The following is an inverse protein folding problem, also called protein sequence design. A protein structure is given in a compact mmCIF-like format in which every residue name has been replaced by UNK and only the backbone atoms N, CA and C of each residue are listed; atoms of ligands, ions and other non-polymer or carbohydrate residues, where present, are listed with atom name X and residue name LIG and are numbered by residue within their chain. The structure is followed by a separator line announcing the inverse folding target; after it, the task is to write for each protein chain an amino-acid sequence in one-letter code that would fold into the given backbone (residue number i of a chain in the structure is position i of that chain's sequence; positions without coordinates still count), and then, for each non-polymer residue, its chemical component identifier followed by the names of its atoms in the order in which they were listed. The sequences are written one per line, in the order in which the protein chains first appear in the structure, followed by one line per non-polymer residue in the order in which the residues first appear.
data_IF_521598650417
#
_entry.id   IF_521598650417
#
_cell.length_a   1.000
_cell.length_b   1.000
_cell.length_c   1.000
_cell.angle_alpha   90.00
_cell.angle_beta   90.00
_cell.angle_gamma   90.00
#
_symmetry.space_group_name_H-M   'P 1'
#
loop_
_entity.id
_entity.type
_entity.pdbx_description
1 polymer ?
#
# COMPACT_ATOMS: atom_id res chain seq x y z
N UNK A 1 82.05 15.91 -10.43
CA UNK A 1 82.71 17.10 -10.55
C UNK A 1 81.82 18.33 -9.79
N UNK A 2 82.20 18.87 -9.13
CA UNK A 2 81.71 20.46 -8.27
C UNK A 2 80.46 19.73 -7.41
N UNK A 3 80.27 19.62 -6.18
CA UNK A 3 79.75 19.95 -5.17
C UNK A 3 79.36 21.66 -4.97
N UNK A 4 78.37 21.84 -4.35
CA UNK A 4 77.82 22.96 -3.67
C UNK A 4 76.85 22.55 -2.16
N UNK A 5 77.10 22.99 -1.30
CA UNK A 5 76.41 23.09 -0.06
C UNK A 5 75.92 23.97 0.02
N UNK A 6 74.34 24.43 0.71
CA UNK A 6 74.28 25.08 1.53
C UNK A 6 72.65 24.81 2.16
N UNK A 7 72.37 24.77 3.67
CA UNK A 7 72.59 25.76 4.54
C UNK A 7 71.89 25.48 4.94
N UNK A 8 71.62 25.17 6.78
CA UNK A 8 70.81 25.29 7.55
C UNK A 8 70.16 26.23 8.22
N UNK A 9 69.16 26.32 8.23
CA UNK A 9 68.97 27.64 8.64
C UNK A 9 67.52 27.30 10.14
N UNK A 10 67.90 27.13 11.49
CA UNK A 10 67.19 26.44 12.38
C UNK A 10 65.67 28.15 12.39
N UNK A 11 64.92 27.76 12.21
CA UNK A 11 63.97 28.69 12.64
C UNK A 11 63.35 28.26 14.10
N UNK A 12 63.71 28.91 15.16
CA UNK A 12 62.81 28.66 16.56
C UNK A 12 61.46 29.15 16.81
N UNK A 13 60.40 28.70 16.23
CA UNK A 13 59.31 28.80 16.40
C UNK A 13 58.89 28.75 18.06
N UNK A 14 58.71 29.81 18.70
CA UNK A 14 57.70 29.32 20.24
C UNK A 14 56.67 28.99 20.05
N UNK A 15 56.49 28.03 20.48
CA UNK A 15 54.82 27.48 20.93
C UNK A 15 54.17 28.02 22.01
N UNK A 16 53.31 29.11 21.95
CA UNK A 16 52.41 29.79 23.21
C UNK A 16 51.50 28.53 23.62
N UNK A 17 51.54 27.78 24.48
CA UNK A 17 50.00 26.69 24.74
C UNK A 17 49.65 27.98 25.20
N UNK A 18 48.35 27.89 24.61
CA UNK A 18 46.68 29.04 24.67
C UNK A 18 46.46 27.66 25.54
N UNK A 19 45.94 27.29 26.17
CA UNK A 19 45.33 25.99 27.17
C UNK A 19 43.82 26.65 27.38
N UNK A 20 43.32 26.72 25.68
CA UNK A 20 41.69 26.80 26.13
C UNK A 20 40.91 25.85 27.09
N UNK A 21 40.51 26.09 28.06
CA UNK A 21 39.45 24.91 28.92
C UNK A 21 38.22 25.46 27.90
N UNK A 22 37.81 23.79 27.48
CA UNK A 22 36.80 23.93 26.88
C UNK A 22 35.87 23.40 27.96
N UNK A 23 34.78 24.17 28.64
CA UNK A 23 33.95 23.83 29.50
C UNK A 23 33.12 22.75 28.99
N UNK A 24 33.03 21.23 28.85
CA UNK A 24 32.45 20.59 28.64
C UNK A 24 31.02 20.71 29.28
N UNK A 25 29.78 21.83 28.49
CA UNK A 25 28.34 21.37 28.50
C UNK A 25 28.41 19.86 28.13
N UNK A 26 28.05 18.97 29.63
CA UNK A 26 27.37 18.14 29.95
C UNK A 26 26.05 18.42 28.83
N UNK A 27 25.57 18.42 27.75
CA UNK A 27 24.09 18.46 27.23
C UNK A 27 23.99 16.68 27.99
N UNK A 28 22.40 17.27 28.66
CA UNK A 28 21.77 15.97 29.23
C UNK A 28 21.61 15.07 28.05
N UNK A 29 22.18 13.84 28.04
CA UNK A 29 22.14 12.91 27.28
C UNK A 29 20.34 12.78 26.99
N UNK A 30 19.66 13.07 26.32
CA UNK A 30 18.16 12.48 26.73
C UNK A 30 17.81 10.96 26.96
N UNK A 31 17.73 10.78 28.06
CA UNK A 31 17.55 9.52 28.30
C UNK A 31 16.71 8.04 27.78
N UNK A 32 15.88 8.90 26.81
CA UNK A 32 15.10 8.38 26.43
C UNK A 32 15.18 8.30 24.75
N UNK A 33 15.25 7.05 23.80
CA UNK A 33 15.66 6.99 22.26
C UNK A 33 14.52 7.42 21.85
N UNK A 34 13.20 7.01 22.43
CA UNK A 34 11.73 7.54 21.31
C UNK A 34 10.87 8.59 22.07
N UNK A 35 10.43 9.56 21.59
CA UNK A 35 9.55 10.20 21.66
C UNK A 35 8.07 10.62 20.87
N UNK A 36 7.02 10.82 21.81
CA UNK A 36 5.82 11.54 21.35
C UNK A 36 5.11 12.58 21.99
N UNK A 37 5.56 14.11 20.69
CA UNK A 37 4.77 15.12 21.18
C UNK A 37 3.11 15.67 20.52
N UNK A 38 2.29 15.11 21.70
CA UNK A 38 1.45 15.29 20.84
C UNK A 38 0.25 16.59 21.36
N UNK A 39 1.57 17.71 21.47
CA UNK A 39 0.78 18.86 21.26
C UNK A 39 1.73 19.77 19.92
N UNK A 40 2.46 18.85 19.21
CA UNK A 40 3.11 19.24 18.21
C UNK A 40 2.67 18.75 16.65
N UNK A 41 1.23 19.07 16.16
CA UNK A 41 0.48 18.86 15.22
C UNK A 41 1.78 18.58 14.18
N UNK A 42 1.75 18.12 13.19
CA UNK A 42 2.80 18.12 12.02
C UNK A 42 2.28 18.07 10.41
N UNK A 43 0.46 17.38 10.65
CA UNK A 43 -0.23 17.53 9.38
C UNK A 43 -1.08 16.24 9.48
N UNK A 44 -1.98 16.08 8.43
CA UNK A 44 -2.81 14.69 8.44
C UNK A 44 -2.13 13.46 8.39
N UNK A 45 -3.10 12.27 8.47
CA UNK A 45 -2.66 11.03 8.32
C UNK A 45 -2.84 10.62 6.60
N UNK A 46 -2.51 9.99 6.34
CA UNK A 46 -2.14 10.03 5.38
C UNK A 46 -3.34 8.68 4.78
N UNK A 47 -4.42 7.91 4.52
CA UNK A 47 -4.98 7.02 4.49
C UNK A 47 -4.52 6.26 3.49
N UNK A 48 -3.36 5.28 3.48
CA UNK A 48 -2.91 4.50 2.85
C UNK A 48 -3.04 2.90 3.13
N UNK A 49 -3.85 3.31 3.54
CA UNK A 49 -5.00 1.43 4.45
C UNK A 49 -5.62 0.56 3.42
N UNK A 50 -5.12 1.36 2.19
CA UNK A 50 -6.16 0.61 1.06
C UNK A 50 -6.00 -1.01 0.64
N UNK A 51 -7.03 -1.47 0.03
CA UNK A 51 -6.76 -3.35 0.09
C UNK A 51 -7.65 -3.81 -1.33
N UNK A 52 -6.60 -4.86 -2.16
CA UNK A 52 -7.46 -5.64 -2.83
C UNK A 52 -8.88 -6.23 -2.19
N UNK A 53 -10.19 -6.20 -3.40
CA UNK A 53 -11.38 -7.21 -3.08
C UNK A 53 -11.76 -6.60 -1.55
N UNK A 54 -13.06 -6.84 -1.93
CA UNK A 54 -13.98 -6.33 -0.50
C UNK A 54 -14.38 -8.06 -0.10
N UNK A 55 -15.01 -8.09 1.08
CA UNK A 55 -16.03 -9.09 1.78
C UNK A 55 -16.61 -10.10 0.59
N UNK A 56 -16.34 -11.20 0.46
CA UNK A 56 -17.11 -12.01 -0.17
C UNK A 56 -18.70 -12.12 -0.45
N UNK A 57 -19.06 -11.43 -1.56
CA UNK A 57 -20.68 -11.98 -1.60
C UNK A 57 -21.24 -13.42 -0.96
N UNK A 58 -21.43 -13.09 0.51
CA UNK A 58 -21.70 -14.73 0.69
C UNK A 58 -22.97 -14.84 1.17
N UNK A 59 -23.76 -15.10 0.82
CA UNK A 59 -25.21 -15.27 1.83
C UNK A 59 -25.22 -15.80 3.40
N UNK A 60 -24.01 -16.52 3.78
CA UNK A 60 -23.85 -17.18 4.73
C UNK A 60 -23.12 -16.73 5.94
N UNK A 61 -21.97 -15.43 5.37
CA UNK A 61 -20.92 -14.82 6.02
C UNK A 61 -20.77 -13.43 5.56
N UNK A 62 -21.67 -12.96 4.54
CA UNK A 62 -22.16 -11.65 4.14
C UNK A 62 -22.18 -10.60 5.34
N UNK A 63 -22.82 -10.50 6.49
CA UNK A 63 -23.09 -9.69 7.69
C UNK A 63 -21.49 -9.39 8.25
N UNK A 64 -20.82 -10.23 9.04
CA UNK A 64 -19.62 -10.40 9.27
C UNK A 64 -18.38 -10.61 8.90
N UNK A 65 -18.74 -10.80 7.36
CA UNK A 65 -17.53 -10.14 6.67
C UNK A 65 -17.50 -8.59 6.20
N UNK A 66 -18.70 -8.38 5.69
CA UNK A 66 -18.90 -6.95 5.75
C UNK A 66 -18.77 -5.97 6.93
N UNK A 67 -19.63 -6.26 7.95
CA UNK A 67 -18.99 -5.52 9.16
C UNK A 67 -17.81 -5.59 9.83
N UNK A 68 -16.67 -6.92 9.55
CA UNK A 68 -15.22 -7.25 9.53
C UNK A 68 -14.57 -6.05 8.18
N UNK A 69 -14.97 -6.18 7.35
CA UNK A 69 -13.89 -5.06 6.07
C UNK A 69 -14.41 -3.92 6.70
N UNK A 70 -15.80 -3.40 7.06
CA UNK A 70 -15.95 -1.99 7.72
C UNK A 70 -15.13 -1.54 8.83
N UNK A 71 -15.24 -2.43 9.79
CA UNK A 71 -14.15 -1.81 11.11
C UNK A 71 -11.96 -1.58 10.64
N UNK A 72 -11.92 -2.03 9.66
CA UNK A 72 -10.86 -1.42 8.88
C UNK A 72 -10.64 -0.37 8.59
N UNK A 73 -11.92 0.10 8.18
CA UNK A 73 -12.00 1.68 7.61
C UNK A 73 -10.90 2.03 6.62
N UNK A 74 -10.81 0.79 5.62
CA UNK A 74 -10.22 1.23 4.41
C UNK A 74 -10.52 1.72 3.43
N UNK A 75 -9.66 2.69 2.97
CA UNK A 75 -9.72 4.05 2.55
C UNK A 75 -9.75 3.86 1.18
N UNK A 76 -9.21 3.04 0.02
CA UNK A 76 -9.61 2.35 -1.39
C UNK A 76 -9.54 0.73 -1.00
N UNK A 77 -10.52 0.20 -2.43
CA UNK A 77 -10.86 -1.07 -3.07
C UNK A 77 -10.23 -1.27 -4.01
N UNK A 78 -9.11 -2.01 -4.46
CA UNK A 78 -8.58 -2.34 -6.15
C UNK A 78 -9.63 -3.44 -6.40
N UNK A 79 -10.02 -2.81 -7.50
CA UNK A 79 -11.19 -4.52 -8.03
C UNK A 79 -10.52 -5.38 -9.17
N UNK A 80 -9.51 -6.10 -8.62
CA UNK A 80 -8.68 -6.73 -9.25
C UNK A 80 -9.06 -8.22 -9.00
N UNK A 81 -9.17 -9.58 -9.49
CA UNK A 81 -9.48 -10.73 -9.54
C UNK A 81 -10.74 -11.30 -8.49
N UNK A 82 -11.35 -10.13 -8.32
CA UNK A 82 -12.90 -9.85 -8.15
C UNK A 82 -13.56 -11.63 -8.02
N UNK A 83 -13.66 -12.46 -6.65
CA UNK A 83 -14.08 -13.71 -7.22
C UNK A 83 -15.89 -13.43 -7.12
N UNK A 84 -16.64 -14.36 -7.83
CA UNK A 84 -18.03 -14.26 -7.55
C UNK A 84 -18.05 -15.84 -6.73
N UNK A 85 -19.21 -16.14 -6.62
CA UNK A 85 -19.59 -17.08 -5.72
C UNK A 85 -19.11 -18.36 -6.66
N UNK A 86 -18.51 -18.58 -7.61
CA UNK A 86 -18.30 -19.78 -8.57
C UNK A 86 -16.61 -19.36 -8.41
N UNK A 87 -15.54 -19.86 -8.49
CA UNK A 87 -13.93 -20.12 -8.89
C UNK A 87 -14.10 -19.59 -10.68
N UNK A 88 -14.98 -19.97 -11.35
CA UNK A 88 -14.46 -19.52 -12.93
C UNK A 88 -15.02 -18.16 -13.35
N UNK A 89 -15.59 -17.55 -12.40
CA UNK A 89 -16.23 -16.07 -12.83
C UNK A 89 -15.35 -15.01 -12.22
N UNK A 90 -15.52 -13.88 -12.67
CA UNK A 90 -14.71 -12.94 -11.83
C UNK A 90 -15.55 -11.16 -12.03
N UNK A 91 -15.72 -10.71 -11.35
CA UNK A 91 -16.65 -9.91 -11.75
C UNK A 91 -16.00 -8.95 -11.95
N UNK A 92 -16.08 -7.44 -12.50
CA UNK A 92 -15.59 -6.45 -12.98
C UNK A 92 -14.52 -6.35 -14.33
N UNK A 93 -14.24 -7.81 -14.59
CA UNK A 93 -13.75 -8.56 -15.37
C UNK A 93 -14.28 -8.05 -17.17
N UNK A 94 -13.70 -6.93 -18.33
CA UNK A 94 -14.23 -6.07 -19.46
C UNK A 94 -15.13 -7.53 -19.96
N UNK A 95 -14.50 -8.85 -20.42
CA UNK A 95 -15.08 -10.05 -20.89
C UNK A 95 -16.60 -10.71 -19.97
N UNK A 96 -16.29 -10.60 -18.99
CA UNK A 96 -17.69 -10.87 -17.79
C UNK A 96 -18.78 -9.95 -17.92
N UNK A 97 -18.28 -8.85 -18.52
CA UNK A 97 -19.81 -7.69 -17.99
C UNK A 97 -19.85 -7.39 -19.82
N UNK A 98 -19.12 -7.61 -20.44
CA UNK A 98 -19.40 -7.31 -22.11
C UNK A 98 -18.73 -8.67 -22.97
N UNK A 99 -19.76 -9.98 -22.53
CA UNK A 99 -19.35 -11.25 -23.00
C UNK A 99 -18.65 -11.43 -24.16
N UNK A 100 -19.32 -10.56 -25.55
CA UNK A 100 -18.79 -10.89 -27.05
C UNK A 100 -18.57 -9.47 -27.54
N UNK A 101 -17.36 -9.41 -27.00
CA UNK A 101 -16.58 -8.11 -27.81
C UNK A 101 -16.43 -8.19 -29.20
N UNK A 102 -17.13 -8.31 -29.84
CA UNK A 102 -17.52 -8.25 -31.45
C UNK A 102 -19.24 -7.22 -31.31
N UNK A 103 -20.27 -7.49 -30.54
CA UNK A 103 -21.00 -7.07 -30.10
C UNK A 103 -20.81 -4.88 -30.24
N UNK A 104 -22.06 -4.58 -30.54
CA UNK A 104 -22.30 -2.98 -30.33
C UNK A 104 -22.17 -2.70 -29.05
N UNK A 105 -20.70 -1.79 -28.83
CA UNK A 105 -20.57 -1.46 -27.31
C UNK A 105 -21.84 -0.42 -27.22
N UNK A 106 -22.20 0.50 -27.54
CA UNK A 106 -23.26 1.45 -27.49
C UNK A 106 -25.13 0.87 -27.24
N UNK A 107 -25.08 -0.87 -27.32
CA UNK A 107 -26.45 -1.13 -26.88
C UNK A 107 -26.40 -1.71 -25.27
N UNK A 108 -27.14 -1.16 -24.51
CA UNK A 108 -26.81 -1.83 -23.01
C UNK A 108 -27.16 -3.05 -23.06
N UNK A 109 -28.11 -3.95 -23.89
CA UNK A 109 -28.21 -5.05 -23.78
C UNK A 109 -27.25 -6.01 -24.14
N UNK A 110 -25.95 -5.60 -24.14
CA UNK A 110 -24.69 -6.43 -24.59
C UNK A 110 -24.19 -6.82 -23.04
N UNK A 111 -24.16 -6.15 -22.36
CA UNK A 111 -23.58 -5.33 -21.41
C UNK A 111 -24.30 -6.63 -19.61
N UNK A 112 -23.48 -6.91 -18.82
CA UNK A 112 -24.02 -7.95 -17.81
C UNK A 112 -23.70 -6.93 -16.78
N UNK A 113 -24.08 -6.01 -15.69
CA UNK A 113 -23.50 -5.66 -14.88
C UNK A 113 -23.90 -5.76 -13.36
N UNK A 114 -25.11 -6.72 -12.76
CA UNK A 114 -25.63 -6.68 -11.99
C UNK A 114 -25.12 -7.44 -10.79
N UNK A 115 -24.28 -8.38 -11.02
CA UNK A 115 -23.14 -8.79 -9.69
C UNK A 115 -22.10 -8.10 -9.38
N UNK A 116 -21.67 -6.88 -10.49
CA UNK A 116 -20.68 -6.09 -10.13
C UNK A 116 -21.12 -4.95 -9.26
N UNK A 117 -22.89 -4.24 -9.64
CA UNK A 117 -23.38 -3.60 -9.12
C UNK A 117 -23.64 -4.09 -7.63
N UNK A 118 -23.75 -4.63 -7.13
CA UNK A 118 -23.99 -5.52 -5.99
C UNK A 118 -23.01 -4.95 -4.74
N UNK A 119 -21.64 -5.73 -5.67
CA UNK A 119 -20.26 -5.42 -5.17
C UNK A 119 -19.73 -4.35 -4.78
N UNK A 120 -19.61 -3.11 -5.80
CA UNK A 120 -19.55 -1.74 -5.90
C UNK A 120 -20.35 -1.26 -4.37
N UNK A 121 -21.72 -1.29 -4.83
CA UNK A 121 -22.57 -0.97 -3.86
C UNK A 121 -22.50 -1.17 -2.31
N UNK A 122 -22.06 -2.20 -2.28
CA UNK A 122 -21.44 -2.75 -0.58
C UNK A 122 -20.09 -2.16 -0.40
N UNK A 123 -19.10 -2.23 -1.44
CA UNK A 123 -18.00 -1.27 -0.94
C UNK A 123 -18.08 0.37 -0.77
N UNK A 124 -18.93 0.91 -1.31
CA UNK A 124 -19.53 2.35 -1.17
C UNK A 124 -20.32 2.68 0.16
N UNK A 125 -21.29 1.26 0.37
CA UNK A 125 -22.11 1.46 1.46
C UNK A 125 -20.96 1.29 2.60
N UNK A 126 -19.32 0.69 2.72
CA UNK A 126 -18.53 0.42 3.67
C UNK A 126 -17.50 2.03 4.02
N UNK A 127 -17.89 2.74 2.97
CA UNK A 127 -16.85 4.44 2.98
C UNK A 127 -16.24 4.24 2.14
N UNK A 128 -15.57 3.30 1.81
CA UNK A 128 -14.19 3.33 1.00
C UNK A 128 -14.09 3.28 -0.73
N UNK A 129 -13.26 3.95 -1.46
CA UNK A 129 -13.46 4.58 -2.40
C UNK A 129 -12.98 3.40 -3.82
N UNK A 130 -14.04 2.85 -4.51
CA UNK A 130 -12.95 2.01 -5.65
C UNK A 130 -12.79 2.33 -6.57
N UNK A 131 -11.68 1.44 -6.99
CA UNK A 131 -10.51 1.37 -8.03
C UNK A 131 -10.75 0.40 -9.33
N UNK A 132 -11.35 0.91 -10.13
CA UNK A 132 -11.81 0.20 -11.00
C UNK A 132 -11.05 -0.58 -12.37
N UNK A 133 -10.86 -1.65 -12.16
CA UNK A 133 -9.52 -2.06 -13.21
C UNK A 133 -10.38 -2.55 -14.12
N UNK A 134 -9.92 -1.63 -15.87
CA UNK A 134 -10.39 -2.15 -16.69
C UNK A 134 -9.75 -2.71 -17.61
N UNK A 135 -10.01 -4.41 -17.37
CA UNK A 135 -9.14 -5.20 -17.78
C UNK A 135 -9.56 -6.93 -17.87
N UNK A 136 -8.79 -7.40 -17.53
CA UNK A 136 -9.06 -9.22 -17.32
C UNK A 136 -8.24 -9.63 -15.95
N UNK A 137 -8.47 -10.23 -15.32
CA UNK A 137 -8.06 -10.96 -13.98
C UNK A 137 -6.92 -12.26 -14.99
N UNK A 138 -5.92 -12.43 -13.78
CA UNK A 138 -4.72 -13.36 -14.36
C UNK A 138 -5.21 -14.69 -14.92
N UNK A 139 -4.84 -14.89 -16.29
CA UNK A 139 -5.24 -16.07 -16.74
C UNK A 139 -4.10 -17.32 -16.81
N UNK A 140 -3.99 -18.15 -16.25
CA UNK A 140 -3.05 -19.49 -15.74
C UNK A 140 -2.97 -20.64 -16.75
N UNK A 141 -4.12 -20.44 -17.68
CA UNK A 141 -4.13 -21.36 -18.77
C UNK A 141 -3.53 -21.60 -20.19
N UNK A 142 -3.01 -22.23 -20.33
CA UNK A 142 -1.44 -22.47 -21.80
C UNK A 142 -2.31 -21.97 -22.93
N UNK A 143 -3.61 -21.85 -23.05
CA UNK A 143 -3.81 -21.17 -24.16
C UNK A 143 -4.80 -19.09 -23.42
N UNK A 144 -4.08 -18.40 -24.24
CA UNK A 144 -4.96 -17.04 -23.61
C UNK A 144 -6.01 -17.05 -24.31
N UNK A 145 -6.95 -16.65 -23.54
CA UNK A 145 -8.32 -16.24 -24.18
C UNK A 145 -8.77 -14.82 -24.25
N UNK A 146 -8.50 -14.22 -22.73
CA UNK A 146 -8.55 -12.65 -22.07
C UNK A 146 -7.66 -11.86 -22.13
N UNK A 147 -6.57 -12.89 -21.36
CA UNK A 147 -5.28 -12.42 -20.90
C UNK A 147 -4.72 -11.46 -22.17
N UNK A 148 -4.99 -11.06 -23.46
CA UNK A 148 -4.44 -10.58 -24.63
C UNK A 148 -4.43 -9.62 -24.92
N UNK A 149 -3.62 -8.89 -26.20
CA UNK A 149 -3.71 -7.77 -26.95
C UNK A 149 -5.27 -7.61 -27.38
N UNK A 150 -6.36 -6.92 -27.23
CA UNK A 150 -7.31 -6.30 -28.19
C UNK A 150 -7.18 -6.55 -29.78
N UNK A 151 -7.98 -7.11 -30.64
CA UNK A 151 -7.81 -6.63 -31.73
C UNK A 151 -8.27 -5.22 -32.47
N UNK A 152 -9.69 -4.68 -31.62
CA UNK A 152 -9.77 -3.80 -31.91
C UNK A 152 -9.92 -3.13 -30.57
N UNK A 153 -8.61 -1.60 -30.59
CA UNK A 153 -8.43 -1.37 -29.32
C UNK A 153 -9.47 0.10 -29.12
N UNK A 154 -10.16 0.66 -30.44
CA UNK A 154 -11.07 1.48 -30.15
C UNK A 154 -12.47 1.16 -29.87
N UNK A 155 -12.54 0.25 -30.46
CA UNK A 155 -14.05 -0.80 -29.85
C UNK A 155 -13.81 -1.42 -28.58
N UNK A 156 -13.31 -1.55 -28.26
CA UNK A 156 -12.45 -2.03 -26.20
C UNK A 156 -12.48 -0.93 -25.35
N UNK A 157 -11.84 0.11 -26.14
CA UNK A 157 -12.37 1.64 -25.86
C UNK A 157 -13.45 1.80 -25.48
N UNK A 158 -14.27 1.83 -26.62
CA UNK A 158 -15.89 2.08 -26.44
C UNK A 158 -16.57 1.43 -25.19
N UNK A 159 -16.38 0.04 -24.95
CA UNK A 159 -16.94 -0.96 -23.70
C UNK A 159 -16.38 -0.56 -22.70
N UNK A 160 -15.15 -0.39 -22.38
CA UNK A 160 -14.16 0.33 -21.13
C UNK A 160 -15.65 1.78 -21.18
N UNK A 161 -15.63 2.78 -22.07
CA UNK A 161 -16.33 4.23 -21.65
C UNK A 161 -17.62 3.45 -21.25
N UNK A 162 -18.50 2.36 -21.80
CA UNK A 162 -19.49 1.70 -21.87
C UNK A 162 -19.82 1.42 -19.97
N UNK A 163 -18.74 0.92 -19.70
CA UNK A 163 -18.95 0.81 -18.29
C UNK A 163 -18.38 1.88 -17.19
N UNK A 164 -17.92 3.20 -17.78
CA UNK A 164 -17.78 4.45 -17.39
C UNK A 164 -18.84 4.87 -16.97
N UNK A 165 -20.19 4.69 -18.36
CA UNK A 165 -20.75 5.39 -17.66
C UNK A 165 -22.02 4.85 -17.54
N UNK A 166 -22.10 3.83 -16.92
CA UNK A 166 -22.84 2.69 -16.41
C UNK A 166 -22.97 3.07 -14.60
N UNK A 167 -21.56 3.55 -14.60
CA UNK A 167 -21.10 3.93 -12.63
C UNK A 167 -21.46 5.43 -12.42
N UNK A 168 -21.23 6.29 -13.55
CA UNK A 168 -20.96 7.69 -13.48
C UNK A 168 -22.04 8.47 -14.23
N UNK A 169 -22.44 7.92 -15.13
CA UNK A 169 -23.29 8.66 -15.91
C UNK A 169 -24.76 7.88 -16.05
N UNK A 170 -25.30 7.24 -15.02
CA UNK A 170 -26.40 5.88 -15.10
C UNK A 170 -27.28 5.67 -16.61
N UNK A 171 -26.19 5.14 -17.60
CA UNK A 171 -26.39 4.83 -18.48
C UNK A 171 -27.04 2.86 -18.11
N UNK A 172 -27.42 2.67 -19.38
CA UNK A 172 -27.99 1.18 -18.83
C UNK A 172 -28.58 0.64 -17.79
N UNK A 173 -29.27 1.50 -17.32
CA UNK A 173 -30.22 1.65 -15.93
C UNK A 173 -28.68 1.55 -14.74
N UNK A 174 -27.96 2.37 -15.04
CA UNK A 174 -26.49 2.62 -13.94
C UNK A 174 -26.92 3.38 -13.33
N UNK A 175 -25.79 3.96 -12.45
CA UNK A 175 -25.52 4.95 -11.39
C UNK A 175 -24.74 6.42 -11.74
N UNK A 176 -25.08 7.31 -10.90
CA UNK A 176 -24.16 8.35 -10.26
C UNK A 176 -23.34 8.75 -9.34
N UNK A 177 -22.78 6.89 -9.55
CA UNK A 177 -21.94 7.15 -8.05
C UNK A 177 -19.97 8.12 -8.37
N UNK A 178 -19.97 8.58 -8.88
CA UNK A 178 -18.72 9.09 -9.58
C UNK A 178 -17.47 8.47 -9.13
N UNK A 179 -17.26 7.49 -9.38
CA UNK A 179 -15.87 6.48 -9.30
C UNK A 179 -14.75 7.02 -9.66
N UNK A 180 -13.99 7.93 -9.20
CA UNK A 180 -13.09 8.45 -9.44
C UNK A 180 -11.70 7.84 -10.30
N UNK A 181 -11.57 6.87 -9.90
CA UNK A 181 -10.41 6.26 -10.20
C UNK A 181 -10.39 5.20 -11.34
N UNK A 182 -9.81 4.87 -12.61
CA UNK A 182 -10.29 3.83 -13.48
C UNK A 182 -8.77 3.53 -14.27
N UNK A 183 -8.38 2.12 -13.71
CA UNK A 183 -7.14 1.54 -13.95
C UNK A 183 -7.02 1.03 -15.58
N UNK A 184 -6.44 1.35 -15.99
CA UNK A 184 -6.04 0.53 -17.73
C UNK A 184 -5.32 -0.71 -17.39
N UNK A 185 -5.31 -1.80 -16.91
CA UNK A 185 -5.04 -3.02 -17.81
C UNK A 185 -4.78 -3.78 -16.43
N UNK A 186 -3.84 -5.14 -16.14
CA UNK A 186 -3.01 -5.44 -14.91
C UNK A 186 -1.87 -5.91 -15.40
N UNK A 187 -0.62 -5.91 -14.84
CA UNK A 187 0.78 -6.35 -14.98
C UNK A 187 0.81 -7.01 -16.50
N UNK A 188 0.56 -5.70 -17.70
CA UNK A 188 0.69 -6.46 -18.91
C UNK A 188 2.02 -6.55 -19.14
N UNK A 189 3.54 -6.46 -18.40
CA UNK A 189 4.38 -7.09 -18.39
C UNK A 189 4.41 -8.60 -17.94
N UNK A 190 3.58 -9.39 -17.26
CA UNK A 190 3.81 -10.75 -17.01
C UNK A 190 3.22 -11.29 -18.54
N UNK A 191 4.42 -11.86 -19.06
CA UNK A 191 4.05 -12.43 -20.25
C UNK A 191 4.16 -13.75 -20.17
N UNK A 192 3.34 -14.80 -20.46
CA UNK A 192 2.16 -14.30 -21.71
C UNK A 192 0.93 -14.37 -20.77
N UNK A 193 1.10 -14.31 -19.44
CA UNK A 193 -0.11 -14.51 -18.60
C UNK A 193 -0.99 -13.32 -18.89
N UNK A 194 -0.63 -12.35 -18.89
CA UNK A 194 -1.63 -10.80 -19.00
C UNK A 194 -1.43 -9.94 -20.35
N UNK A 195 -0.19 -10.40 -20.99
CA UNK A 195 -0.41 -9.91 -22.58
C UNK A 195 0.15 -10.62 -23.40
N UNK A 196 -0.34 -11.20 -24.42
CA UNK A 196 -0.13 -12.31 -24.92
C UNK A 196 0.95 -11.94 -26.00
N UNK A 197 1.37 -11.31 -26.71
CA UNK A 197 2.26 -10.94 -27.53
C UNK A 197 3.76 -10.49 -26.87
N UNK A 198 3.63 -9.93 -25.59
CA UNK A 198 4.60 -9.14 -24.85
C UNK A 198 5.28 -7.98 -25.63
N UNK A 199 4.75 -7.62 -26.01
CA UNK A 199 5.16 -6.28 -26.87
C UNK A 199 4.61 -5.03 -26.10
N UNK A 200 5.45 -4.67 -25.08
CA UNK A 200 5.13 -3.55 -24.52
C UNK A 200 4.73 -2.34 -25.25
N UNK A 201 5.36 -1.65 -26.39
CA UNK A 201 4.83 -0.90 -27.03
C UNK A 201 3.37 -0.76 -27.74
N UNK A 202 2.71 -2.21 -27.98
CA UNK A 202 1.49 -2.40 -28.06
C UNK A 202 0.61 -2.45 -27.01
N UNK A 203 0.79 -2.54 -25.91
CA UNK A 203 0.32 -2.29 -24.45
C UNK A 203 0.43 -0.49 -24.63
N UNK A 204 1.19 0.03 -24.67
CA UNK A 204 0.90 1.47 -24.14
C UNK A 204 0.53 2.30 -25.23
N UNK A 205 0.45 1.76 -26.53
CA UNK A 205 -0.56 2.16 -27.30
C UNK A 205 -1.59 1.86 -27.43
N UNK A 206 -2.29 0.71 -26.60
CA UNK A 206 -3.57 0.31 -26.02
C UNK A 206 -4.23 1.26 -25.00
N UNK A 207 -3.32 1.60 -24.19
CA UNK A 207 -3.55 2.50 -22.94
C UNK A 207 -4.01 3.74 -23.78
N UNK A 208 -2.83 4.56 -24.50
CA UNK A 208 -3.45 6.07 -25.17
C UNK A 208 -4.55 5.75 -25.86
N UNK A 209 -4.98 4.63 -26.53
CA UNK A 209 -6.37 4.50 -27.04
C UNK A 209 -7.82 4.88 -25.93
N UNK A 210 -7.30 4.31 -24.64
CA UNK A 210 -8.29 4.13 -24.16
C UNK A 210 -8.63 5.14 -23.36
N UNK A 211 -7.30 5.77 -22.77
CA UNK A 211 -7.26 6.37 -22.33
C UNK A 211 -7.87 7.85 -22.45
N UNK A 212 -7.39 8.37 -24.19
CA UNK A 212 -8.14 9.09 -24.68
C UNK A 212 -9.75 9.21 -24.87
N UNK A 213 -10.26 7.81 -25.18
CA UNK A 213 -11.26 8.14 -25.34
C UNK A 213 -12.08 8.22 -23.99
N UNK A 214 -11.76 7.68 -22.73
CA UNK A 214 -12.33 8.39 -21.20
C UNK A 214 -12.14 9.13 -21.10
N UNK A 215 -11.26 10.04 -20.90
CA UNK A 215 -11.03 11.57 -21.06
C UNK A 215 -11.99 12.29 -21.84
N UNK A 216 -12.14 11.95 -23.28
CA UNK A 216 -12.81 12.38 -24.11
C UNK A 216 -14.56 12.79 -23.69
N UNK A 217 -14.78 12.00 -22.57
CA UNK A 217 -16.61 12.07 -22.13
C UNK A 217 -16.47 11.89 -20.67
N UNK A 218 -15.42 11.68 -19.94
CA UNK A 218 -15.26 11.80 -18.76
C UNK A 218 -14.28 12.80 -18.35
N UNK A 219 -14.12 14.14 -18.06
CA UNK A 219 -13.08 15.00 -17.69
C UNK A 219 -12.30 15.10 -16.99
N UNK A 220 -13.25 14.60 -15.50
CA UNK A 220 -12.67 14.65 -14.43
C UNK A 220 -12.83 13.21 -13.16
N UNK A 221 -12.89 12.14 -13.96
CA UNK A 221 -12.12 10.84 -13.86
C UNK A 221 -10.76 11.18 -13.51
N UNK A 222 -9.64 10.13 -12.42
CA UNK A 222 -8.51 9.49 -12.91
C UNK A 222 -7.97 8.61 -13.52
N UNK A 223 -7.35 8.83 -14.72
CA UNK A 223 -6.90 7.56 -15.39
C UNK A 223 -5.52 7.01 -15.56
N UNK A 224 -5.28 5.67 -15.00
CA UNK A 224 -4.14 5.66 -15.42
C UNK A 224 -3.51 4.31 -15.25
N UNK A 225 -2.50 3.57 -14.93
CA UNK A 225 -1.96 1.84 -14.58
C UNK A 225 -0.23 2.05 -15.03
N UNK A 226 0.49 0.93 -15.07
CA UNK A 226 -0.37 -0.07 -15.69
C UNK A 226 -0.15 -1.19 -15.10
N UNK A 227 -0.13 -0.97 -13.45
CA UNK A 227 -0.23 -2.05 -12.65
C UNK A 227 0.65 -2.96 -12.86
N UNK A 228 2.30 -2.78 -13.11
CA UNK A 228 3.31 -3.38 -13.40
C UNK A 228 3.78 -4.31 -12.50
N UNK A 229 3.82 -5.77 -12.62
CA UNK A 229 4.61 -6.43 -11.05
C UNK A 229 5.50 -5.96 -10.42
N UNK A 230 6.13 -4.80 -10.82
CA UNK A 230 7.60 -3.91 -10.10
C UNK A 230 8.06 -2.83 -10.94
N UNK A 231 8.09 -1.86 -10.14
CA UNK A 231 8.34 -0.54 -10.23
C UNK A 231 9.43 -0.16 -11.80
N UNK A 232 9.39 -0.28 -13.10
CA UNK A 232 10.50 0.02 -14.43
C UNK A 232 10.55 0.93 -15.08
N UNK A 233 11.37 1.99 -15.06
CA UNK A 233 11.70 3.53 -15.46
C UNK A 233 11.52 2.84 -16.97
N UNK A 234 12.06 1.61 -17.81
CA UNK A 234 12.58 1.45 -18.63
C UNK A 234 11.14 1.06 -19.62
N UNK A 235 10.55 0.48 -18.79
CA UNK A 235 8.72 0.62 -19.04
C UNK A 235 8.00 1.91 -18.90
N UNK A 236 7.50 2.46 -17.34
CA UNK A 236 7.35 3.28 -17.16
C UNK A 236 7.26 4.94 -18.24
N UNK A 237 8.53 4.96 -18.72
CA UNK A 237 9.66 6.00 -19.18
C UNK A 237 8.71 5.99 -20.63
N UNK A 238 8.31 4.40 -20.86
CA UNK A 238 7.72 4.76 -22.67
C UNK A 238 6.52 5.20 -23.03
N UNK A 239 6.02 4.41 -21.75
CA UNK A 239 4.45 4.89 -21.27
C UNK A 239 4.04 6.69 -21.38
N UNK A 240 4.79 6.91 -20.49
CA UNK A 240 4.58 8.42 -20.10
C UNK A 240 5.23 9.19 -21.26
N UNK A 241 6.35 8.81 -22.21
CA UNK A 241 6.73 9.34 -23.13
C UNK A 241 5.39 9.82 -24.69
N UNK A 242 5.48 8.28 -24.48
CA UNK A 242 4.09 8.34 -25.40
C UNK A 242 3.12 9.25 -25.44
N UNK A 243 2.44 9.17 -23.43
CA UNK A 243 1.18 9.77 -23.39
C UNK A 243 1.66 11.43 -23.49
N UNK A 244 2.69 12.16 -23.21
CA UNK A 244 2.91 13.45 -23.70
C UNK A 244 3.25 13.46 -25.28
N UNK A 245 4.04 12.52 -26.23
CA UNK A 245 3.46 12.81 -27.43
C UNK A 245 1.81 12.53 -27.74
N UNK A 246 0.88 12.14 -27.25
CA UNK A 246 0.12 12.13 -28.28
C UNK A 246 -1.33 12.45 -27.16
N UNK A 247 -0.43 13.17 -26.03
CA UNK A 247 -1.30 14.27 -25.18
C UNK A 247 -2.78 13.27 -24.42
N UNK A 248 -2.24 12.10 -24.37
CA UNK A 248 -2.93 11.20 -23.63
C UNK A 248 -3.36 11.32 -21.65
N UNK A 249 -4.26 11.15 -21.20
CA UNK A 249 -3.57 11.01 -19.26
C UNK A 249 -3.24 10.31 -18.76
N UNK A 250 -2.53 10.10 -18.07
CA UNK A 250 -1.82 9.71 -16.95
C UNK A 250 -1.40 10.65 -15.60
N UNK A 251 -3.02 10.26 -14.53
CA UNK A 251 -3.30 10.91 -14.11
C UNK A 251 -2.42 10.27 -12.19
N UNK A 252 -2.35 8.96 -12.64
CA UNK A 252 -1.46 7.72 -11.78
C UNK A 252 -1.07 6.80 -12.75
N UNK A 253 0.50 6.52 -12.14
CA UNK A 253 1.17 5.43 -12.55
C UNK A 253 1.06 4.36 -11.03
N UNK A 254 0.61 2.71 -11.57
CA UNK A 254 0.55 2.34 -10.66
C UNK A 254 1.40 0.48 -10.71
N UNK A 255 2.53 0.26 -9.86
CA UNK A 255 2.60 -0.95 -9.81
C UNK A 255 2.85 -2.00 -8.71
N UNK A 256 3.22 -2.79 -8.26
CA UNK A 256 3.26 -3.72 -7.69
C UNK A 256 4.70 -3.86 -6.73
N UNK A 257 4.71 -4.63 -5.71
CA UNK A 257 5.88 -4.84 -4.93
C UNK A 257 5.39 -6.20 -3.82
N UNK A 258 6.15 -7.45 -3.92
CA UNK A 258 5.85 -8.72 -2.96
C UNK A 258 7.42 -8.30 -2.32
N UNK A 259 7.61 -7.64 -1.53
CA UNK A 259 8.91 -7.42 -0.84
C UNK A 259 9.13 -8.77 0.36
N UNK A 260 11.01 -8.80 0.32
CA UNK A 260 11.35 -9.54 1.67
C UNK A 260 11.42 -8.62 2.55
N UNK A 261 12.07 -7.13 2.18
CA UNK A 261 12.24 -5.88 3.19
C UNK A 261 11.53 -4.02 3.02
N UNK A 262 11.41 -4.34 3.88
CA UNK A 262 10.66 -2.68 4.04
C UNK A 262 11.79 -1.71 2.92
N UNK A 263 12.79 -1.91 2.58
CA UNK A 263 13.35 -0.76 1.63
C UNK A 263 12.77 -0.74 0.50
N UNK A 264 12.41 -2.35 -0.34
CA UNK A 264 11.64 -2.70 -1.30
C UNK A 264 10.64 -1.68 -1.50
N UNK A 265 9.61 -1.52 -0.41
CA UNK A 265 9.03 -0.43 -0.88
C UNK A 265 9.10 1.17 -0.61
N UNK A 266 10.11 0.92 0.29
CA UNK A 266 10.15 2.26 1.15
C UNK A 266 10.53 3.44 -0.31
N UNK A 267 11.95 3.40 -0.74
CA UNK A 267 12.63 3.29 -1.64
C UNK A 267 12.28 3.56 -3.32
N UNK A 268 11.08 2.77 -3.78
CA UNK A 268 10.55 3.12 -5.14
C UNK A 268 10.05 4.36 -5.47
N UNK A 269 8.96 4.95 -4.12
CA UNK A 269 7.83 5.89 -4.46
C UNK A 269 8.81 7.01 -4.89
N UNK A 270 10.26 7.30 -3.86
CA UNK A 270 11.11 8.49 -4.21
C UNK A 270 11.49 8.44 -5.53
N UNK A 271 12.27 6.78 -5.73
CA UNK A 271 12.41 7.26 -7.47
C UNK A 271 11.92 7.59 -8.05
N UNK A 272 10.08 7.23 -8.29
CA UNK A 272 9.48 7.39 -9.11
C UNK A 272 9.30 8.78 -9.28
N UNK A 273 8.85 9.43 -7.79
CA UNK A 273 8.76 10.37 -8.11
C UNK A 273 9.39 11.38 -9.21
N UNK A 274 10.75 11.36 -8.65
CA UNK A 274 11.62 12.06 -8.93
C UNK A 274 11.51 11.97 -11.02
N UNK A 275 11.70 10.66 -11.09
CA UNK A 275 12.01 10.29 -12.68
C UNK A 275 10.56 10.89 -13.41
N UNK A 276 9.44 10.53 -12.36
CA UNK A 276 8.12 11.60 -13.18
C UNK A 276 8.49 13.10 -13.05
N UNK A 277 8.77 13.62 -11.87
CA UNK A 277 9.29 15.07 -12.59
C UNK A 277 9.59 15.64 -13.17
N UNK A 278 10.95 14.63 -13.83
CA UNK A 278 11.88 15.12 -14.51
C UNK A 278 11.68 14.93 -16.00
N UNK A 279 10.19 13.94 -16.09
CA UNK A 279 9.66 13.83 -17.20
C UNK A 279 8.83 14.81 -17.62
N UNK A 280 8.11 15.70 -16.41
CA UNK A 280 7.13 16.57 -16.69
C UNK A 280 6.04 16.10 -16.27
N UNK A 281 5.99 15.18 -15.49
CA UNK A 281 4.71 14.61 -14.73
C UNK A 281 4.41 15.23 -13.38
N UNK A 282 4.66 15.85 -12.39
CA UNK A 282 4.83 16.11 -11.50
C UNK A 282 3.33 16.15 -10.57
N UNK A 283 2.24 15.90 -11.39
CA UNK A 283 0.83 15.73 -10.40
C UNK A 283 0.33 14.18 -10.58
N UNK A 284 0.97 13.63 -11.49
CA UNK A 284 0.72 12.40 -11.53
C UNK A 284 1.12 11.62 -10.36
N UNK A 285 -0.02 11.31 -9.68
CA UNK A 285 -0.06 10.13 -8.55
C UNK A 285 0.60 9.23 -8.53
N UNK A 286 1.39 8.38 -7.07
CA UNK A 286 1.94 7.01 -7.14
C UNK A 286 1.26 6.32 -6.56
N UNK A 287 0.66 5.15 -7.10
CA UNK A 287 0.15 4.21 -6.62
C UNK A 287 0.55 2.75 -6.48
N UNK A 288 0.93 2.45 -5.50
CA UNK A 288 1.41 0.79 -5.02
C UNK A 288 0.22 0.13 -4.83
N UNK A 289 -0.26 -0.43 -5.58
CA UNK A 289 -1.82 -0.83 -6.00
C UNK A 289 -1.83 -2.16 -5.54
N UNK A 290 -1.18 -3.13 -5.43
CA UNK A 290 -0.92 -4.06 -4.93
C UNK A 290 0.63 -4.70 -4.21
N UNK A 291 0.58 -5.08 -3.48
CA UNK A 291 1.63 -5.49 -2.37
C UNK A 291 1.04 -6.36 -1.14
N UNK A 292 2.19 -6.99 -0.91
CA UNK A 292 1.88 -8.21 0.29
C UNK A 292 3.01 -8.65 0.55
N UNK A 293 3.31 -8.99 2.14
CA UNK A 293 4.46 -9.26 2.65
C UNK A 293 5.08 -10.70 2.07
N UNK A 294 5.97 -10.32 1.59
CA UNK A 294 6.53 -12.07 1.34
C UNK A 294 8.14 -12.60 1.63
N UNK A 295 7.77 -12.81 2.54
CA UNK A 295 9.42 -13.25 3.43
C UNK A 295 10.31 -14.45 2.64
N UNK A 296 9.58 -15.14 1.44
CA UNK A 296 10.59 -16.03 0.70
C UNK A 296 10.56 -15.67 -0.78
N UNK A 297 11.35 -16.78 -1.73
CA UNK A 297 11.43 -16.79 -3.16
C UNK A 297 10.49 -17.03 -3.67
N UNK A 298 9.88 -16.43 -4.78
CA UNK A 298 8.38 -17.28 -5.43
C UNK A 298 8.97 -18.89 -6.13
N UNK A 299 10.11 -19.31 -6.30
CA UNK A 299 10.84 -20.38 -6.96
C UNK A 299 10.58 -21.22 -5.45
N UNK A 300 10.48 -20.89 -4.42
CA UNK A 300 10.53 -22.05 -2.94
C UNK A 300 8.90 -22.49 -3.07
N UNK A 301 7.75 -21.36 -3.57
CA UNK A 301 6.91 -21.75 -3.43
C UNK A 301 5.71 -22.20 -4.65
N UNK A 302 7.04 -21.98 -5.63
CA UNK A 302 6.10 -22.35 -7.30
C UNK A 302 7.09 -24.03 -7.74
N UNK A 303 8.10 -24.11 -6.62
CA UNK A 303 8.82 -25.47 -7.15
C UNK A 303 7.66 -26.88 -6.67
N UNK A 304 8.55 -27.55 -7.93
CA UNK A 304 7.76 -29.05 -7.76
C UNK A 304 8.29 -29.68 -6.61
N UNK A 305 9.40 -29.55 -5.80
CA UNK A 305 9.61 -30.29 -4.50
C UNK A 305 9.08 -29.83 -3.61
N UNK A 306 8.77 -30.03 -2.33
CA UNK A 306 8.59 -29.56 -0.64
C UNK A 306 7.82 -27.75 -0.74
N UNK A 307 7.18 -27.66 -2.12
CA UNK A 307 6.48 -26.26 -2.10
C UNK A 307 5.55 -26.34 -1.62
N UNK A 308 4.53 -27.48 -1.57
CA UNK A 308 3.35 -27.91 -1.01
C UNK A 308 3.66 -27.54 1.04
N UNK A 309 4.17 -27.76 1.08
CA UNK A 309 5.00 -28.11 2.78
C UNK A 309 5.06 -26.45 3.06
N UNK A 310 6.20 -25.72 1.96
CA UNK A 310 6.98 -24.62 1.74
C UNK A 310 5.54 -23.34 2.08
N UNK A 311 4.31 -23.58 1.21
CA UNK A 311 2.97 -22.91 1.19
C UNK A 311 2.84 -23.01 2.36
N UNK A 312 2.50 -24.35 3.10
CA UNK A 312 1.62 -24.53 4.26
C UNK A 312 2.34 -23.41 5.79
N UNK A 313 4.12 -23.52 5.29
CA UNK A 313 4.45 -23.14 6.57
C UNK A 313 4.77 -21.42 6.23
N UNK A 314 4.40 -20.85 4.72
CA UNK A 314 4.28 -18.99 4.59
C UNK A 314 3.03 -18.88 4.94
N UNK A 315 1.89 -19.77 4.93
CA UNK A 315 0.66 -19.29 5.07
C UNK A 315 0.40 -19.49 6.97
N UNK A 316 0.65 -19.94 7.62
CA UNK A 316 0.21 -20.33 8.84
C UNK A 316 1.38 -20.05 10.03
N UNK A 317 2.33 -19.81 9.71
CA UNK A 317 3.48 -19.53 10.72
C UNK A 317 3.88 -17.97 11.23
N UNK A 318 3.89 -17.80 12.46
CA UNK A 318 4.21 -16.09 12.85
C UNK A 318 5.52 -15.51 11.80
N UNK A 319 5.77 -16.01 11.04
CA UNK A 319 6.85 -15.12 10.35
C UNK A 319 6.62 -15.41 8.96
N UNK A 320 5.43 -15.97 8.56
CA UNK A 320 4.64 -15.73 7.36
C UNK A 320 3.97 -14.83 7.13
N UNK A 321 3.23 -15.31 5.83
CA UNK A 321 2.44 -14.35 5.34
C UNK A 321 1.58 -13.19 5.79
N UNK A 322 0.88 -13.59 6.87
CA UNK A 322 -0.07 -13.27 7.90
C UNK A 322 0.20 -13.60 9.64
N UNK A 323 1.57 -13.67 10.19
CA UNK A 323 1.49 -13.73 11.55
C UNK A 323 2.53 -12.65 11.76
N UNK A 324 2.52 -12.51 13.24
CA UNK A 324 3.03 -11.39 13.94
C UNK A 324 3.96 -10.86 13.23
N UNK A 325 5.01 -11.56 12.17
CA UNK A 325 6.17 -10.47 11.49
C UNK A 325 5.83 -9.79 10.58
N UNK A 326 4.13 -10.35 9.63
CA UNK A 326 3.46 -9.59 8.71
C UNK A 326 2.53 -8.26 9.28
N UNK A 327 2.12 -8.34 10.49
CA UNK A 327 1.72 -7.38 10.61
C UNK A 327 2.49 -6.25 11.52
N UNK A 328 3.60 -6.86 11.77
CA UNK A 328 4.74 -5.64 11.89
C UNK A 328 5.07 -5.10 10.94
N UNK A 329 5.86 -5.85 9.53
CA UNK A 329 6.03 -5.60 8.45
C UNK A 329 4.98 -4.71 8.16
N UNK A 330 3.79 -4.61 8.11
CA UNK A 330 2.48 -3.88 7.29
C UNK A 330 2.52 -2.23 8.09
N UNK A 331 2.21 -2.67 9.63
CA UNK A 331 2.38 -1.22 10.32
C UNK A 331 3.82 -0.07 10.16
N UNK A 332 4.62 -1.23 10.31
CA UNK A 332 6.41 -0.61 10.19
C UNK A 332 6.16 0.38 8.45
N UNK A 333 5.89 -0.09 7.67
CA UNK A 333 5.82 0.63 6.18
C UNK A 333 4.65 1.63 6.10
N UNK A 334 3.52 1.42 6.87
CA UNK A 334 2.21 2.33 6.84
C UNK A 334 2.38 3.69 7.50
N UNK A 335 3.10 3.40 8.96
CA UNK A 335 4.07 4.57 9.32
C UNK A 335 4.82 5.10 8.12
N UNK A 336 5.62 4.67 7.88
CA UNK A 336 7.10 5.09 7.56
C UNK A 336 6.42 5.48 6.09
N UNK A 337 5.66 5.57 4.85
CA UNK A 337 4.85 5.92 4.19
C UNK A 337 4.41 7.20 4.52
N UNK A 338 4.23 7.78 5.53
CA UNK A 338 3.31 8.89 6.30
C UNK A 338 3.92 10.05 5.49
N UNK A 339 5.56 10.25 5.31
CA UNK A 339 6.40 11.44 4.93
C UNK A 339 6.81 11.32 3.60
N UNK A 340 6.75 10.20 3.03
CA UNK A 340 6.99 9.72 1.38
C UNK A 340 5.66 10.06 0.67
N UNK A 341 6.47 9.88 -0.88
CA UNK A 341 5.43 10.80 -2.31
C UNK A 341 4.51 9.65 -2.29
N UNK A 342 4.25 8.66 -1.30
CA UNK A 342 3.41 7.42 -2.37
C UNK A 342 1.43 8.39 -1.85
N UNK A 343 0.99 7.97 -2.82
CA UNK A 343 -0.45 9.14 -2.89
C UNK A 343 -1.56 7.67 -2.61
N UNK A 344 -1.40 6.12 -3.00
CA UNK A 344 -2.25 5.42 -2.39
C UNK A 344 -1.26 3.71 -2.66
N UNK A 345 -1.83 3.00 -1.39
CA UNK A 345 -1.52 1.73 -1.66
C UNK A 345 -2.32 0.97 -1.63
N UNK A 346 -2.33 -0.38 -1.70
CA UNK A 346 -3.82 -1.32 -1.70
C UNK A 346 -2.88 -2.86 -1.70
N UNK A 347 -3.26 -3.54 -0.17
CA UNK A 347 -2.86 -4.47 0.03
C UNK A 347 -3.37 -5.52 -0.50
N UNK A 348 -2.48 -7.02 -0.88
CA UNK A 348 -3.25 -7.88 -1.80
C UNK A 348 -3.47 -9.27 -0.44
N UNK A 349 -4.71 -9.52 -0.17
CA UNK A 349 -5.96 -9.14 0.18
C UNK A 349 -6.83 -9.26 0.75
N UNK A 350 -7.90 -9.20 0.78
CA UNK A 350 -9.10 -8.73 2.38
C UNK A 350 -9.74 -10.11 2.03
N UNK A 351 -9.97 -11.11 1.39
CA UNK A 351 -10.17 -12.56 1.25
C UNK A 351 -9.94 -13.53 0.18
N UNK A 352 -8.69 -13.93 0.14
CA UNK A 352 -8.54 -14.69 -1.42
C UNK A 352 -7.52 -15.52 -0.76
N UNK A 353 -8.34 -16.80 -0.10
CA UNK A 353 -7.44 -17.91 0.29
C UNK A 353 -6.25 -17.83 1.15
N UNK A 354 -5.33 -18.08 0.05
CA UNK A 354 -3.67 -17.70 1.37
C UNK A 354 -3.60 -16.33 1.47
N UNK A 355 -4.26 -15.50 0.36
CA UNK A 355 -3.69 -14.42 0.98
C UNK A 355 -4.34 -13.29 1.57
N UNK A 356 -5.74 -13.59 1.88
CA UNK A 356 -6.70 -13.31 2.64
C UNK A 356 -6.54 -12.78 3.88
N UNK A 357 -6.55 -11.97 4.30
CA UNK A 357 -6.60 -11.09 5.74
C UNK A 357 -7.22 -12.15 6.66
N UNK A 358 -8.23 -13.03 6.41
CA UNK A 358 -9.89 -14.13 7.31
C UNK A 358 -9.19 -15.19 6.28
N UNK A 359 -9.06 -16.39 7.25
CA UNK A 359 -8.83 -17.91 6.80
C UNK A 359 -10.14 -18.16 5.98
N UNK A 360 -10.16 -19.22 5.41
CA UNK A 360 -11.60 -20.09 5.06
C UNK A 360 -12.41 -20.06 5.26
N UNK A 361 -12.24 -20.30 7.09
CA UNK A 361 -13.23 -20.61 8.05
C UNK A 361 -13.61 -19.45 8.78
N UNK A 362 -13.10 -17.98 8.35
CA UNK A 362 -13.67 -17.07 9.12
C UNK A 362 -12.94 -16.24 10.07
N UNK A 363 -11.75 -17.35 10.20
CA UNK A 363 -10.69 -16.67 10.82
C UNK A 363 -9.94 -15.09 10.81
N UNK A 364 -9.93 -14.47 11.98
CA UNK A 364 -9.13 -12.77 11.49
C UNK A 364 -7.53 -13.82 11.73
N UNK A 365 -6.75 -12.43 10.78
CA UNK A 365 -4.97 -13.45 11.35
C UNK A 365 -4.68 -11.86 11.65
N UNK A 366 -3.54 -12.27 12.44
CA UNK A 366 -2.28 -10.85 12.86
C UNK A 366 -2.63 -9.81 11.84
N UNK A 367 -2.64 -9.66 10.30
CA UNK A 367 -2.87 -9.03 9.13
C UNK A 367 -3.91 -8.09 9.42
N UNK A 368 -5.11 -8.94 9.71
CA UNK A 368 -6.14 -8.03 9.97
C UNK A 368 -6.38 -7.48 10.76
N UNK A 369 -6.07 -7.58 11.89
CA UNK A 369 -5.75 -6.42 13.56
C UNK A 369 -5.23 -5.30 13.05
N UNK A 370 -3.40 -6.08 12.27
CA UNK A 370 -3.07 -4.51 11.73
C UNK A 370 -4.01 -3.64 10.96
N UNK A 371 -4.83 -4.05 9.94
CA UNK A 371 -5.47 -2.96 9.66
C UNK A 371 -6.29 -2.56 10.41
N UNK A 372 -7.11 -3.34 11.49
CA UNK A 372 -8.04 -2.70 11.98
C UNK A 372 -7.22 -1.33 13.11
N UNK A 373 -6.04 -1.82 13.32
CA UNK A 373 -5.49 -0.74 14.53
C UNK A 373 -5.07 0.63 13.81
N UNK A 374 -5.06 0.24 12.39
CA UNK A 374 -4.03 1.43 11.37
C UNK A 374 -5.68 2.43 11.18
N UNK A 375 -6.59 1.54 10.89
CA UNK A 375 -8.35 2.51 10.51
C UNK A 375 -8.59 2.57 11.31
N UNK A 376 -8.54 2.21 12.87
CA UNK A 376 -9.21 3.18 14.33
C UNK A 376 -8.28 4.43 14.13
N UNK A 377 -7.05 4.41 14.40
CA UNK A 377 -6.19 5.53 14.19
C UNK A 377 -6.44 6.51 13.28
N UNK A 378 -6.62 6.48 12.01
CA UNK A 378 -7.02 7.20 11.16
C UNK A 378 -8.73 7.89 10.95
N UNK A 379 -9.64 7.02 11.59
CA UNK A 379 -10.67 7.68 11.84
C UNK A 379 -10.86 7.97 13.00
N UNK A 380 -10.22 8.44 14.19
CA UNK A 380 -10.33 8.82 15.28
C UNK A 380 -9.64 9.49 15.64
N UNK A 381 -8.39 9.29 15.32
CA UNK A 381 -7.03 10.73 15.35
C UNK A 381 -6.78 10.75 14.24
N UNK A 382 -7.16 11.78 13.04
CA UNK A 382 -6.58 11.99 11.92
C UNK A 382 -5.26 12.43 11.52
N UNK A 383 -5.16 13.52 13.00
CA UNK A 383 -3.62 14.77 12.76
C UNK A 383 -2.75 14.08 13.16
N UNK A 384 -1.68 13.82 12.79
CA UNK A 384 -0.75 13.17 12.89
C UNK A 384 0.35 14.52 14.13
N UNK A 385 1.61 13.78 14.74
CA UNK A 385 1.64 14.50 15.78
C UNK A 385 3.34 13.95 15.69
N UNK A 386 4.27 15.18 15.93
CA UNK A 386 5.77 14.96 16.00
C UNK A 386 6.36 13.80 16.67
N UNK A 387 7.02 12.62 16.15
CA UNK A 387 7.45 11.61 16.65
C UNK A 387 9.20 11.58 16.50
N UNK A 388 9.83 11.24 17.70
CA UNK A 388 11.12 11.24 17.47
C UNK A 388 11.20 9.65 17.71
N UNK A 389 11.92 9.12 16.50
CA UNK A 389 11.99 7.59 16.00
C UNK A 389 13.41 7.12 15.79
N UNK A 390 14.49 6.89 16.17
CA UNK A 390 16.15 6.71 16.12
C UNK A 390 16.26 6.05 14.78
N UNK A 391 15.03 5.45 14.06
CA UNK A 391 15.44 4.48 13.06
C UNK A 391 15.17 2.79 13.68
N UNK A 392 16.12 1.68 12.68
CA UNK A 392 15.89 0.66 12.31
C UNK A 392 14.89 -0.36 13.63
N UNK A 393 13.91 -0.63 12.64
CA UNK A 393 13.14 -1.92 12.70
C UNK A 393 12.22 -1.63 14.15
N UNK A 394 11.69 -0.09 14.86
CA UNK A 394 11.30 0.04 15.23
C UNK A 394 9.93 1.79 14.65
N UNK A 395 9.08 1.96 14.47
CA UNK A 395 8.41 2.79 13.84
C UNK A 395 7.17 3.54 14.99
N UNK A 396 6.99 5.00 15.21
CA UNK A 396 6.48 5.81 15.78
C UNK A 396 5.51 6.29 15.06
N UNK A 397 3.62 5.83 15.08
CA UNK A 397 3.48 6.96 14.38
C UNK A 397 2.11 7.77 15.93
N UNK A 398 2.28 8.79 15.81
CA UNK A 398 1.31 9.96 17.26
C UNK A 398 0.33 10.08 16.64
N UNK A 399 -0.98 10.78 16.83
CA UNK A 399 -1.82 10.93 16.28
C UNK A 399 -2.45 11.62 17.33
N UNK A 400 -3.73 12.51 17.14
CA UNK A 400 -4.97 13.23 17.78
C UNK A 400 -5.44 13.60 16.78
N UNK A 401 -7.59 13.40 17.63
CA UNK A 401 -8.42 13.98 16.90
C UNK A 401 -7.96 15.81 16.67
N UNK A 402 -9.19 16.36 16.25
CA UNK A 402 -9.33 17.91 15.87
C UNK A 402 -9.22 18.68 17.48
N UNK A 403 -9.64 18.12 17.97
CA UNK A 403 -9.70 18.58 19.67
C UNK A 403 -8.59 18.66 20.60
N UNK A 404 -7.39 17.49 20.25
CA UNK A 404 -6.55 16.93 21.36
C UNK A 404 -6.85 16.13 22.17
N UNK A 405 -8.50 15.40 21.95
CA UNK A 405 -8.88 14.66 23.34
C UNK A 405 -8.42 13.12 23.38
N UNK A 406 -8.78 12.83 22.01
CA UNK A 406 -8.53 11.43 21.50
C UNK A 406 -6.85 11.40 21.13
N UNK A 407 -6.19 10.46 21.47
CA UNK A 407 -4.84 10.32 21.41
C UNK A 407 -4.22 8.97 21.19
N UNK A 408 -3.64 8.94 19.76
CA UNK A 408 -2.83 7.43 19.43
C UNK A 408 -1.69 7.05 19.16
N UNK A 409 -0.92 6.18 19.99
CA UNK A 409 0.53 6.14 19.32
C UNK A 409 0.34 4.13 19.10
N UNK A 410 0.77 4.33 17.71
CA UNK A 410 1.03 3.28 17.17
C UNK A 410 2.82 2.87 16.63
N UNK A 411 3.11 1.79 17.36
CA UNK A 411 4.19 1.41 17.47
C UNK A 411 4.47 0.30 17.09
N UNK A 412 5.25 -0.01 15.80
CA UNK A 412 6.21 -1.48 15.57
C UNK A 412 7.69 -1.53 15.27
N UNK A 413 7.59 -2.79 15.92
CA UNK A 413 8.74 -3.70 16.03
C UNK A 413 9.12 -4.58 15.15
N UNK A 414 9.80 -4.42 14.18
CA UNK A 414 10.10 -5.61 12.90
C UNK A 414 11.03 -5.88 12.95
N UNK A 415 11.36 -7.34 13.31
CA UNK A 415 12.88 -8.06 13.24
C UNK A 415 13.77 -7.57 13.99
N UNK A 416 13.45 -7.27 15.21
CA UNK A 416 14.33 -6.85 16.64
C UNK A 416 15.50 -7.81 16.55
N UNK A 417 16.45 -7.68 16.15
CA UNK A 417 17.67 -8.63 16.67
C UNK A 417 17.77 -9.11 18.32
N UNK A 418 17.68 -7.92 19.17
CA UNK A 418 17.55 -8.20 20.68
C UNK A 418 16.62 -7.47 21.41
N UNK A 419 15.34 -7.70 21.27
CA UNK A 419 14.13 -7.04 21.43
C UNK A 419 14.24 -6.92 23.42
N UNK A 420 14.53 -5.41 23.30
CA UNK A 420 14.49 -4.91 24.56
C UNK A 420 13.27 -3.75 25.72
N UNK A 421 13.09 -3.63 26.65
CA UNK A 421 11.97 -3.09 26.71
C UNK A 421 12.20 -1.69 26.30
N UNK A 422 11.23 -1.29 25.66
CA UNK A 422 11.29 0.21 25.03
C UNK A 422 10.47 1.17 25.99
N UNK A 423 11.25 2.37 25.89
CA UNK A 423 10.90 3.71 26.85
C UNK A 423 10.34 4.61 25.86
N UNK A 424 9.18 5.67 25.88
CA UNK A 424 8.68 6.36 25.30
C UNK A 424 8.58 7.27 26.22
N UNK A 425 8.85 8.89 26.02
CA UNK A 425 8.65 9.89 26.58
C UNK A 425 7.37 10.91 26.07
N UNK A 426 6.41 10.71 26.45
CA UNK A 426 5.53 11.43 26.09
C UNK A 426 5.15 12.98 26.59
N UNK A 427 4.82 13.33 25.58
CA UNK A 427 4.53 15.01 25.65
C UNK A 427 2.99 15.03 25.95
N UNK A 428 2.35 16.35 26.33
CA UNK A 428 0.86 16.29 26.07
C UNK A 428 -0.17 16.05 26.91
N UNK A 429 0.21 14.70 27.46
CA UNK A 429 -0.58 14.01 28.48
C UNK A 429 -0.54 14.29 29.83
N UNK A 430 -1.01 13.84 31.17
CA UNK A 430 -0.86 13.96 32.43
C UNK A 430 0.51 12.68 32.81
N UNK A 431 1.13 13.58 33.96
CA UNK A 431 2.44 12.59 34.02
C UNK A 431 2.55 11.20 34.42
N UNK A 432 0.96 10.99 34.60
CA UNK A 432 0.57 9.66 34.98
C UNK A 432 -0.41 9.64 34.62
N UNK A 433 -0.97 7.99 34.71
CA UNK A 433 -2.11 7.80 34.25
C UNK A 433 -2.28 6.19 33.66
N UNK A 434 -3.23 5.82 33.15
CA UNK A 434 -3.54 4.55 32.77
C UNK A 434 -4.16 4.35 30.93
N UNK A 435 -3.17 3.83 30.12
CA UNK A 435 -4.08 3.39 29.06
C UNK A 435 -4.34 2.23 28.43
N UNK A 436 -5.45 1.87 27.73
CA UNK A 436 -5.30 0.57 26.91
C UNK A 436 -4.55 0.64 25.72
N UNK A 437 -3.56 -0.83 25.59
CA UNK A 437 -3.32 -0.75 24.50
C UNK A 437 -3.66 -2.22 23.74
N UNK A 438 -3.63 -2.46 22.46
CA UNK A 438 -3.86 -3.72 21.73
C UNK A 438 -2.37 -4.24 21.01
N UNK A 439 -2.00 -5.10 21.29
CA UNK A 439 -1.23 -5.93 21.06
C UNK A 439 -1.17 -7.11 20.20
N UNK A 440 -0.45 -7.09 19.28
CA UNK A 440 -0.18 -7.95 18.09
C UNK A 440 1.54 -8.80 18.23
N UNK A 441 1.61 -9.75 18.72
CA UNK A 441 2.84 -10.51 18.92
C UNK A 441 3.07 -11.87 18.47
N UNK A 442 4.16 -12.83 18.57
CA UNK A 442 4.57 -14.50 18.39
C UNK A 442 2.96 -15.07 19.27
N UNK A 443 2.86 -14.72 20.78
CA UNK A 443 2.02 -15.93 21.31
C UNK A 443 0.75 -15.49 21.27
N UNK A 444 0.30 -14.02 20.74
CA UNK A 444 -1.44 -13.57 20.97
C UNK A 444 -1.61 -12.54 19.39
N UNK A 445 -2.59 -13.22 18.39
CA UNK A 445 -3.07 -12.33 17.23
C UNK A 445 -3.80 -11.06 17.35
N UNK A 446 -4.32 -11.07 18.81
CA UNK A 446 -4.81 -9.70 18.92
C UNK A 446 -5.07 -9.65 20.45
N UNK A 447 -5.03 -8.73 21.64
CA UNK A 447 -4.75 -8.58 22.68
C UNK A 447 -4.91 -7.15 22.94
N UNK A 448 -6.22 -6.99 24.33
CA UNK A 448 -6.15 -5.44 24.83
C UNK A 448 -5.77 -5.48 25.94
N UNK A 449 -4.74 -4.63 26.48
CA UNK A 449 -4.81 -4.53 28.26
C UNK A 449 -4.58 -3.54 28.72
N UNK A 450 -4.75 -3.30 30.05
CA UNK A 450 -4.31 -1.94 30.77
C UNK A 450 -3.26 -1.72 31.44
N UNK A 451 -2.48 -0.38 30.90
CA UNK A 451 -1.17 -0.59 31.28
C UNK A 451 -0.92 1.51 32.29
N UNK A 452 -0.38 0.94 33.21
CA UNK A 452 -0.01 2.13 33.68
C UNK A 452 1.51 3.05 33.12
N UNK A 453 1.20 4.34 33.18
CA UNK A 453 2.54 4.87 32.60
C UNK A 453 2.48 6.26 34.01
N UNK A 454 4.14 6.39 34.01
CA UNK A 454 4.50 7.56 34.79
C UNK A 454 6.10 8.07 34.60
N UNK A 455 5.96 9.70 35.46
CA UNK A 455 6.39 10.56 34.95
C UNK A 455 7.10 10.88 33.58
N UNK A 456 5.72 10.97 32.50
CA UNK A 456 5.29 11.21 31.35
C UNK A 456 6.08 10.01 30.38
N UNK A 457 6.34 8.78 30.93
CA UNK A 457 7.41 7.67 30.38
C UNK A 457 6.19 6.33 30.38
N UNK A 458 5.56 5.92 28.69
CA UNK A 458 5.58 4.38 28.74
C UNK A 458 6.49 3.37 28.71
N UNK A 459 6.37 2.14 28.88
CA UNK A 459 7.14 1.07 28.73
C UNK A 459 6.76 0.06 28.02
N UNK A 460 7.21 -0.46 26.87
CA UNK A 460 6.33 -1.02 26.15
C UNK A 460 7.54 -2.82 26.30
N UNK A 461 7.09 -3.97 26.51
CA UNK A 461 7.92 -4.54 26.35
C UNK A 461 7.61 -5.91 24.82
N UNK A 462 8.42 -5.47 23.66
CA UNK A 462 8.19 -6.13 22.65
C UNK A 462 9.49 -7.32 22.39
N UNK A 463 8.26 -8.36 21.83
CA UNK A 463 9.04 -9.79 21.40
C UNK A 463 9.81 -8.65 19.49
N UNK A 464 10.56 -9.96 19.03
CA UNK A 464 11.18 -9.89 17.54
C UNK A 464 10.28 -8.95 16.71
N UNK A 465 9.15 -9.20 17.05
CA UNK A 465 8.05 -8.23 15.82
C UNK A 465 7.18 -8.43 16.46
N UNK A 466 6.46 -7.05 17.24
CA UNK A 466 5.38 -6.64 17.79
C UNK A 466 4.55 -5.70 17.06
N UNK A 467 3.65 -5.24 17.48
CA UNK A 467 2.57 -3.98 17.12
C UNK A 467 2.00 -3.58 18.54
N UNK A 468 2.09 -2.60 18.79
CA UNK A 468 1.28 -1.76 19.90
C UNK A 468 0.32 -0.67 19.12
N UNK A 469 -0.94 -0.55 19.94
CA UNK A 469 -1.83 0.77 19.48
C UNK A 469 -1.89 0.95 20.98
N UNK A 470 -1.17 2.71 21.47
CA UNK A 470 -1.65 2.75 22.65
C UNK A 470 -2.92 3.72 22.67
N UNK A 471 -3.81 3.53 23.28
CA UNK A 471 -5.00 4.60 23.77
C UNK A 471 -5.36 5.31 25.06
N UNK A 472 -4.83 6.58 24.63
CA UNK A 472 -4.92 7.43 26.15
C UNK A 472 -6.22 7.91 25.86
#
# INVERSE_FOLDING_TARGET
MKTKRLGLLCFLCLCVAVTLSVSSAQGQQNEYEYLVDFNSQVGELKPLNGINLWAKFSRATLEDGQAAAEACRFSTIRLHDVPWDNEGMRLVDVHQIFGNLNADPKDPDNYFFGPTDDYIANILKGGAVPIYRLGTSIEHTSVKYFAKKPQDMERYAEICAGIVRHYNAGWADGFEWNLPYWEIWNEPNLVPQMWDDGDWNSYCRFYVVVAKRLRAEFPDIKIGGPALTHWSWDMIGKLVELCKQEGAPLDFVSWHCYPHTPAELLDPPYLARQQLDEAGFPNTELHLNEWHYFPTDWNVVHGTEGADQAKRELATSATGLHGAEAAAFIEYVLTRWQDGPLTMSNYYAYGLDTWGLIDNFGKFRPTYYAFLIFGEQISQAPIRVKTNDPGANVSLLGSVDDLGSVKRLLVSCYKLDDPQPIKIELHGVPAEGEVEIAEINYDVDYHETRVRYDNGTITLTPQKSSVFLVRF
#
